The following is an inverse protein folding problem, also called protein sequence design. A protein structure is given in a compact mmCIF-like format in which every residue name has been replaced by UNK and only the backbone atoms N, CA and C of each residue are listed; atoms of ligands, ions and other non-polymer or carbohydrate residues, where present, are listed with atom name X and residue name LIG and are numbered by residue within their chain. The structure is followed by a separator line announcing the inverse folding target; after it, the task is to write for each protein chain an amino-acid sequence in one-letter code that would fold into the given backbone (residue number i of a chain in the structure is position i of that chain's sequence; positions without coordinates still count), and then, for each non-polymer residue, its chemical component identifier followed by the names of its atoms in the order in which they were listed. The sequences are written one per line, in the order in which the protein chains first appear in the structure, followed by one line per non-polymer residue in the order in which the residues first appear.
data_IF_613045270599
#
_entry.id   IF_613045270599
#
_cell.length_a   1.000
_cell.length_b   1.000
_cell.length_c   1.000
_cell.angle_alpha   90.00
_cell.angle_beta   90.00
_cell.angle_gamma   90.00
#
_symmetry.space_group_name_H-M   'P 1'
#
loop_
_entity.id
_entity.type
_entity.pdbx_description
1 polymer ?
#
# COMPACT_ATOMS: atom_id res chain seq x y z
N UNK A 1 7.76 6.94 2.64
CA UNK A 1 7.90 7.63 3.94
C UNK A 1 7.88 6.65 5.24
N UNK A 2 8.36 6.55 6.50
CA UNK A 2 7.98 5.95 7.34
C UNK A 2 6.99 6.15 7.99
N UNK A 3 5.72 5.00 8.13
CA UNK A 3 4.46 5.35 9.22
C UNK A 3 4.54 5.96 10.30
N UNK A 4 6.20 5.83 10.63
CA UNK A 4 6.05 6.03 12.18
C UNK A 4 6.42 7.90 11.83
N UNK A 5 7.41 7.77 10.99
CA UNK A 5 7.31 8.98 10.51
C UNK A 5 6.34 10.21 9.72
N UNK A 6 5.74 9.73 9.38
CA UNK A 6 3.91 10.57 8.66
C UNK A 6 3.31 10.51 10.10
N UNK A 7 2.89 9.22 11.12
CA UNK A 7 2.21 9.43 12.02
C UNK A 7 3.00 10.78 13.27
N UNK A 8 4.12 11.15 13.25
CA UNK A 8 4.72 11.75 13.83
C UNK A 8 5.00 12.92 13.38
N UNK A 9 4.94 13.54 12.12
CA UNK A 9 4.67 14.89 11.33
C UNK A 9 3.03 14.89 10.88
N UNK A 10 2.07 14.17 10.74
CA UNK A 10 1.00 14.61 11.24
C UNK A 10 0.16 14.79 12.42
N UNK A 11 0.68 14.13 13.58
CA UNK A 11 0.61 14.60 14.88
C UNK A 11 1.35 15.89 15.37
N UNK A 12 2.23 16.70 14.52
CA UNK A 12 2.24 18.06 15.43
C UNK A 12 2.65 18.70 13.87
N UNK A 13 1.27 19.62 13.83
CA UNK A 13 1.41 20.28 12.80
C UNK A 13 2.08 20.60 11.76
N UNK A 14 1.66 20.96 10.41
CA UNK A 14 2.57 20.69 9.03
C UNK A 14 3.53 21.98 9.05
N UNK A 15 4.92 21.50 8.78
CA UNK A 15 5.87 22.52 7.93
C UNK A 15 5.36 22.16 6.28
N UNK A 16 4.86 22.76 5.62
CA UNK A 16 4.88 23.00 3.90
C UNK A 16 6.64 22.76 3.35
N UNK A 17 6.28 21.81 2.55
CA UNK A 17 7.14 21.45 1.83
C UNK A 17 6.97 21.72 0.13
N UNK A 18 7.78 23.04 -0.23
CA UNK A 18 7.75 22.84 -1.65
C UNK A 18 7.49 22.36 -2.76
N UNK A 19 6.42 23.23 -3.85
CA UNK A 19 6.29 22.27 -4.92
C UNK A 19 7.06 22.42 -6.29
N UNK A 20 7.82 21.64 -5.91
CA UNK A 20 8.76 22.29 -7.14
C UNK A 20 9.62 21.00 -7.75
N UNK A 21 9.02 19.75 -8.80
CA UNK A 21 9.92 20.10 -10.01
C UNK A 21 9.34 18.80 -11.12
N UNK A 22 8.75 19.04 -12.08
CA UNK A 22 8.17 18.35 -13.12
C UNK A 22 8.58 17.00 -13.48
N UNK A 23 8.57 15.80 -13.23
CA UNK A 23 8.67 15.53 -14.47
C UNK A 23 8.41 13.37 -15.45
N UNK A 24 7.23 13.88 -16.30
CA UNK A 24 6.80 12.48 -16.33
C UNK A 24 5.42 12.11 -15.47
N UNK A 25 4.22 12.94 -15.89
CA UNK A 25 3.08 12.95 -15.48
C UNK A 25 2.53 11.27 -16.30
N UNK A 26 2.36 10.25 -15.45
CA UNK A 26 2.25 8.61 -16.13
C UNK A 26 2.02 8.03 -14.94
N UNK A 27 1.84 6.77 -15.20
CA UNK A 27 1.32 5.72 -14.58
C UNK A 27 2.65 5.73 -13.34
N UNK A 28 3.76 6.20 -13.28
CA UNK A 28 4.99 6.80 -12.18
C UNK A 28 4.23 7.72 -10.91
N UNK A 29 3.24 8.76 -11.49
CA UNK A 29 2.57 9.18 -10.20
C UNK A 29 1.58 8.83 -9.63
N UNK A 30 0.99 7.95 -10.04
CA UNK A 30 -0.26 7.01 -9.25
C UNK A 30 0.75 5.97 -8.32
N UNK A 31 1.45 5.57 -9.17
CA UNK A 31 2.36 4.59 -8.28
C UNK A 31 3.09 5.00 -7.22
N UNK A 32 3.20 5.92 -7.20
CA UNK A 32 4.19 6.99 -6.11
C UNK A 32 2.78 7.60 -4.82
N UNK A 33 2.06 8.14 -5.41
CA UNK A 33 0.65 8.33 -4.21
C UNK A 33 0.62 6.93 -3.91
N UNK A 34 0.23 5.88 -4.22
CA UNK A 34 0.28 4.45 -3.52
C UNK A 34 0.47 4.34 -2.73
N UNK A 35 1.91 4.52 -3.47
CA UNK A 35 3.18 3.84 -2.25
C UNK A 35 3.65 4.95 -1.37
N UNK A 36 2.81 6.12 -1.48
CA UNK A 36 3.08 7.31 -0.17
C UNK A 36 1.98 6.90 1.12
N UNK A 37 0.80 6.11 0.34
CA UNK A 37 -0.35 5.48 1.21
C UNK A 37 0.02 3.98 2.19
N UNK A 38 0.95 3.59 1.70
CA UNK A 38 1.45 2.10 2.05
C UNK A 38 2.61 2.62 2.96
N UNK A 39 2.50 2.03 4.28
CA UNK A 39 3.91 1.93 5.31
C UNK A 39 5.12 1.50 4.32
N UNK A 40 6.12 2.46 4.67
CA UNK A 40 7.31 1.80 3.94
C UNK A 40 7.46 0.14 4.79
N UNK A 41 7.50 0.14 6.15
CA UNK A 41 7.99 -1.02 6.90
C UNK A 41 7.30 -2.10 6.14
N UNK A 42 5.78 -1.85 5.99
CA UNK A 42 5.44 -3.30 5.41
C UNK A 42 5.83 -3.61 3.76
N UNK A 43 5.65 -2.25 2.70
CA UNK A 43 6.24 -2.68 1.82
C UNK A 43 7.85 -3.56 1.65
N UNK A 44 8.67 -2.74 2.76
CA UNK A 44 9.64 -3.67 3.27
C UNK A 44 9.76 -5.46 3.46
N UNK A 45 8.74 -5.47 4.18
CA UNK A 45 8.90 -6.77 4.47
C UNK A 45 7.90 -7.56 3.16
N UNK A 46 7.00 -6.82 2.77
CA UNK A 46 6.87 -7.41 1.44
C UNK A 46 7.70 -7.96 0.54
N UNK A 47 8.66 -6.91 0.33
CA UNK A 47 10.01 -7.34 -0.36
C UNK A 47 10.89 -8.28 0.02
N UNK A 48 10.80 -8.53 0.74
CA UNK A 48 11.84 -9.82 1.92
C UNK A 48 10.93 -10.82 1.79
N UNK A 49 9.74 -11.09 1.74
CA UNK A 49 9.30 -12.11 2.01
C UNK A 49 9.15 -12.56 0.33
N UNK A 50 9.01 -12.38 -0.66
CA UNK A 50 9.00 -12.28 -2.15
C UNK A 50 10.54 -13.07 -2.09
N UNK A 51 11.48 -12.54 -1.47
CA UNK A 51 12.84 -13.27 -1.85
C UNK A 51 13.52 -14.35 -1.27
N UNK A 52 12.03 -14.37 -0.11
CA UNK A 52 12.44 -15.98 0.48
C UNK A 52 11.63 -16.99 0.02
N UNK A 53 10.40 -16.52 -0.65
CA UNK A 53 9.27 -17.32 -1.11
C UNK A 53 9.45 -16.98 -2.32
N UNK A 54 10.07 -17.08 -3.67
CA UNK A 54 9.89 -17.00 -4.72
C UNK A 54 11.78 -17.32 -5.37
N UNK A 55 11.64 -18.53 -6.23
CA UNK A 55 12.58 -18.95 -6.97
C UNK A 55 13.07 -18.44 -7.79
N UNK A 56 14.10 -17.38 -8.35
CA UNK A 56 14.16 -17.45 -10.20
C UNK A 56 14.88 -18.33 -10.54
N UNK A 57 14.62 -18.92 -11.88
CA UNK A 57 14.95 -20.38 -12.25
C UNK A 57 15.84 -19.09 -13.30
N UNK A 58 16.94 -19.20 -13.54
CA UNK A 58 18.22 -18.29 -14.71
C UNK A 58 17.52 -18.82 -16.26
N UNK A 59 17.04 -18.14 -17.04
CA UNK A 59 16.48 -18.59 -18.40
C UNK A 59 18.12 -19.36 -19.08
N UNK A 60 17.65 -20.70 -19.71
CA UNK A 60 18.80 -21.27 -19.82
C UNK A 60 18.63 -20.49 -21.74
N UNK A 61 19.37 -19.91 -22.54
CA UNK A 61 19.67 -19.47 -23.62
C UNK A 61 18.24 -19.31 -24.58
N UNK A 62 17.59 -19.32 -24.41
CA UNK A 62 16.20 -18.95 -25.11
C UNK A 62 14.81 -19.34 -24.56
N UNK A 63 14.67 -19.36 -22.96
CA UNK A 63 13.44 -19.41 -22.38
C UNK A 63 13.71 -18.60 -21.40
N UNK A 64 12.34 -17.60 -21.53
CA UNK A 64 12.01 -16.43 -20.66
C UNK A 64 12.28 -16.82 -19.01
N UNK A 65 12.97 -15.93 -18.36
CA UNK A 65 12.86 -16.82 -16.75
C UNK A 65 11.70 -16.57 -15.99
N UNK A 66 11.75 -17.87 -15.61
CA UNK A 66 10.56 -18.11 -14.64
C UNK A 66 10.37 -17.89 -13.58
N UNK A 67 9.68 -17.29 -12.86
CA UNK A 67 10.01 -17.07 -11.32
C UNK A 67 8.43 -17.83 -11.17
N UNK A 68 9.40 -18.86 -9.95
CA UNK A 68 8.44 -19.76 -9.53
C UNK A 68 7.64 -19.43 -7.98
N UNK A 69 6.97 -19.22 -7.19
CA UNK A 69 6.29 -19.62 -5.97
C UNK A 69 6.90 -20.57 -5.77
N UNK A 70 7.64 -20.88 -4.07
CA UNK A 70 8.47 -21.85 -3.82
C UNK A 70 6.86 -22.71 -2.82
N UNK A 71 6.07 -21.72 -2.56
CA UNK A 71 5.30 -22.55 -0.91
C UNK A 71 4.10 -21.13 -1.29
N UNK A 72 3.12 -21.55 -2.07
CA UNK A 72 1.89 -20.08 -1.54
C UNK A 72 1.21 -20.38 -0.63
N UNK A 73 1.52 -21.27 0.29
CA UNK A 73 0.27 -21.57 1.41
C UNK A 73 1.15 -20.66 2.82
N UNK A 74 2.62 -20.54 2.73
CA UNK A 74 3.19 -19.81 3.67
C UNK A 74 3.10 -18.17 2.85
N UNK A 75 2.65 -17.89 1.54
CA UNK A 75 3.10 -16.29 0.84
C UNK A 75 1.64 -15.84 1.30
N UNK A 76 0.55 -16.94 1.04
CA UNK A 76 -0.79 -16.38 1.42
C UNK A 76 -1.01 -15.94 3.16
N UNK A 77 -0.43 -16.52 4.14
CA UNK A 77 -0.30 -16.26 4.99
C UNK A 77 0.56 -15.18 5.56
N UNK A 78 1.71 -14.84 5.02
CA UNK A 78 1.85 -13.84 5.44
C UNK A 78 1.90 -12.48 4.79
N UNK A 79 0.77 -12.93 3.41
CA UNK A 79 -0.36 -11.76 2.86
C UNK A 79 -0.84 -11.32 3.87
N UNK A 80 -1.96 -12.15 4.79
CA UNK A 80 -2.62 -12.06 5.38
C UNK A 80 -2.34 -11.25 7.36
N UNK A 81 -1.01 -11.96 7.15
CA UNK A 81 0.06 -10.94 8.42
C UNK A 81 -0.10 -9.42 8.26
N UNK A 82 0.82 -9.61 7.13
CA UNK A 82 0.73 -8.08 6.22
C UNK A 82 -0.25 -7.02 6.37
N UNK A 83 -1.59 -7.65 6.00
CA UNK A 83 -2.93 -6.84 6.01
C UNK A 83 -3.26 -6.41 7.16
N UNK A 84 -2.88 -7.62 8.57
CA UNK A 84 -3.53 -7.20 9.50
C UNK A 84 -2.32 -6.15 10.21
N UNK A 85 -0.69 -6.25 9.99
CA UNK A 85 0.17 -5.17 10.22
C UNK A 85 -0.29 -4.04 9.94
N UNK A 86 -0.70 -3.98 9.13
CA UNK A 86 -1.07 -2.74 8.38
C UNK A 86 -1.95 -1.59 9.20
N UNK A 87 -3.05 -2.91 9.67
CA UNK A 87 -4.43 -2.04 10.25
C UNK A 87 -3.71 -1.77 12.35
N UNK A 88 -2.72 -2.38 12.40
CA UNK A 88 -1.86 -2.28 13.64
C UNK A 88 -1.33 -1.23 13.48
N UNK A 89 -0.53 -1.29 12.84
CA UNK A 89 0.18 0.32 12.89
C UNK A 89 -0.50 1.57 12.59
N UNK A 90 -1.85 1.60 11.74
CA UNK A 90 -2.52 2.74 11.84
C UNK A 90 -3.21 2.78 13.19
N UNK A 91 -4.01 1.73 13.59
CA UNK A 91 -4.94 1.40 14.73
C UNK A 91 -3.46 1.79 16.25
N UNK A 92 -2.23 1.54 16.50
CA UNK A 92 -2.10 1.32 17.68
C UNK A 92 -1.61 3.18 18.18
N UNK A 93 -1.12 3.90 17.30
CA UNK A 93 -0.82 5.14 17.52
C UNK A 93 -2.18 5.74 17.81
N UNK A 94 -3.20 5.78 17.35
CA UNK A 94 -4.41 6.23 17.77
C UNK A 94 -4.85 5.76 19.32
N UNK A 95 -4.95 4.27 19.63
CA UNK A 95 -4.86 3.88 20.79
C UNK A 95 -4.68 4.65 21.99
N UNK A 96 -3.42 4.71 21.84
CA UNK A 96 -2.38 5.21 22.74
C UNK A 96 -2.40 6.93 23.17
N UNK A 97 -2.87 7.57 21.96
CA UNK A 97 -3.40 8.89 22.13
C UNK A 97 -4.82 9.19 22.78
N UNK A 98 -5.52 8.23 22.72
CA UNK A 98 -7.26 8.21 23.27
C UNK A 98 -7.83 9.24 21.95
N UNK A 99 -7.33 9.37 20.86
CA UNK A 99 -7.56 10.20 20.32
C UNK A 99 -8.46 9.72 18.96
N UNK A 100 -9.38 8.77 19.20
CA UNK A 100 -10.39 8.11 18.38
C UNK A 100 -11.28 9.06 17.68
N UNK A 101 -11.58 9.74 16.85
CA UNK A 101 -12.80 9.73 15.82
C UNK A 101 -13.96 8.97 15.38
N UNK A 102 -14.61 9.27 14.69
CA UNK A 102 -15.66 8.01 14.15
C UNK A 102 -15.00 7.92 12.86
N UNK A 103 -15.11 8.89 11.90
CA UNK A 103 -14.13 9.35 10.31
C UNK A 103 -12.63 7.98 10.48
N UNK A 104 -12.17 8.01 11.91
CA UNK A 104 -11.10 7.05 11.57
C UNK A 104 -10.79 5.86 11.64
N UNK A 105 -11.93 5.04 12.10
CA UNK A 105 -12.42 4.03 11.90
C UNK A 105 -12.49 4.02 10.11
N UNK A 106 -13.13 4.58 8.74
CA UNK A 106 -13.06 4.94 7.31
C UNK A 106 -11.50 5.11 6.74
N UNK A 107 -10.63 5.95 8.13
CA UNK A 107 -9.55 6.46 7.42
C UNK A 107 -8.51 4.78 7.92
N UNK A 108 -8.65 3.79 8.97
CA UNK A 108 -8.22 2.61 9.08
C UNK A 108 -8.30 1.44 8.35
N UNK A 109 -9.08 1.85 7.22
CA UNK A 109 -9.39 0.96 6.40
C UNK A 109 -8.53 0.99 4.79
N UNK A 110 -8.02 2.53 4.52
CA UNK A 110 -7.14 3.22 3.79
C UNK A 110 -6.06 2.14 3.78
N UNK A 111 -5.12 1.97 4.49
CA UNK A 111 -3.75 1.74 4.50
C UNK A 111 -3.61 0.09 3.74
N UNK A 112 -4.66 -0.81 4.59
CA UNK A 112 -4.50 -2.21 4.09
C UNK A 112 -5.55 -2.09 2.54
N UNK A 113 -5.97 -1.12 2.48
CA UNK A 113 -6.86 -1.42 0.86
C UNK A 113 -5.50 -1.28 0.04
N UNK A 114 -4.93 0.15 0.13
CA UNK A 114 -4.13 0.93 -0.70
C UNK A 114 -2.59 -0.56 -0.49
N UNK A 115 -2.53 -1.25 -0.13
CA UNK A 115 -1.22 -2.33 0.23
C UNK A 115 -1.90 -3.47 -0.50
N UNK A 116 -3.29 -3.88 -0.48
CA UNK A 116 -3.84 -4.67 -1.64
C UNK A 116 -3.86 -4.77 -3.46
N UNK A 117 -4.10 -3.47 -3.27
CA UNK A 117 -4.27 -2.47 -4.59
C UNK A 117 -2.78 -2.06 -5.47
N UNK A 118 -1.78 -2.19 -4.55
CA UNK A 118 -0.07 -2.02 -4.73
C UNK A 118 0.10 -3.55 -4.99
N UNK A 119 0.12 -4.73 -4.39
CA UNK A 119 0.57 -6.22 -4.96
C UNK A 119 -0.21 -6.56 -5.90
N UNK A 120 -1.10 -5.98 -6.44
CA UNK A 120 -2.45 -6.44 -7.40
C UNK A 120 -1.71 -5.96 -8.59
N UNK A 121 -0.87 -5.15 -8.52
CA UNK A 121 -0.25 -4.22 -9.54
C UNK A 121 1.15 -4.82 -9.70
N UNK A 122 1.66 -5.46 -8.84
CA UNK A 122 2.94 -6.32 -9.20
C UNK A 122 2.86 -7.85 -9.88
N UNK A 123 3.69 -8.38 -10.49
CA UNK A 123 3.66 -9.93 -10.89
C UNK A 123 4.35 -10.76 -9.99
N UNK A 124 3.51 -11.95 -9.80
CA UNK A 124 4.26 -13.00 -8.82
C UNK A 124 4.15 -12.30 -7.52
N UNK A 125 2.94 -11.50 -6.45
CA UNK A 125 3.10 -11.51 -5.12
C UNK A 125 2.35 -12.59 -4.90
N UNK A 126 2.20 -11.80 -3.50
CA UNK A 126 1.60 -12.51 -2.30
C UNK A 126 -0.07 -12.66 -2.41
N UNK A 127 -0.71 -11.92 -3.33
CA UNK A 127 -2.24 -11.88 -4.21
C UNK A 127 -2.05 -12.73 -4.93
N UNK A 128 -1.36 -13.29 -5.92
CA UNK A 128 -1.13 -14.58 -6.50
C UNK A 128 -1.61 -15.38 -5.87
N UNK A 129 -1.04 -15.88 -4.59
CA UNK A 129 -1.20 -17.26 -3.87
C UNK A 129 -3.14 -17.08 -3.19
N UNK A 130 -3.31 -15.87 -2.95
CA UNK A 130 -5.03 -15.93 -2.48
C UNK A 130 -5.87 -15.58 -3.71
N UNK A 131 -5.61 -14.94 -4.93
CA UNK A 131 -6.46 -14.76 -6.09
C UNK A 131 -6.03 -14.91 -7.29
N UNK A 132 -6.35 -16.12 -7.94
CA UNK A 132 -5.72 -16.76 -9.55
C UNK A 132 -6.38 -15.50 -10.14
N UNK A 133 -5.92 -14.74 -10.62
CA UNK A 133 -6.78 -13.25 -12.08
C UNK A 133 -5.54 -13.27 -12.70
N UNK A 134 -5.94 -13.23 -14.10
CA UNK A 134 -5.40 -13.28 -15.11
C UNK A 134 -4.56 -11.58 -14.86
N UNK A 135 -3.06 -11.34 -15.74
CA UNK A 135 -2.35 -10.18 -15.50
C UNK A 135 -3.69 -9.18 -15.84
N UNK A 136 -3.99 -9.09 -16.95
CA UNK A 136 -4.91 -8.25 -17.97
C UNK A 136 -6.02 -7.61 -17.08
N UNK A 137 -6.44 -8.03 -16.84
CA UNK A 137 -7.93 -7.98 -15.90
C UNK A 137 -7.84 -7.34 -14.26
N UNK A 138 -6.24 -8.56 -13.67
CA UNK A 138 -6.28 -7.56 -12.33
C UNK A 138 -5.29 -6.49 -12.52
N UNK A 139 -4.96 -6.05 -13.62
CA UNK A 139 -4.07 -4.59 -13.45
C UNK A 139 -5.02 -3.67 -13.97
N UNK A 140 -6.11 -3.83 -14.41
CA UNK A 140 -7.12 -2.91 -15.09
C UNK A 140 -7.73 -2.69 -13.60
N UNK A 141 -8.52 -3.62 -13.29
CA UNK A 141 -8.82 -3.49 -11.50
C UNK A 141 -8.33 -2.87 -10.18
N UNK A 142 -6.90 -3.17 -10.73
CA UNK A 142 -6.22 -2.77 -9.51
C UNK A 142 -6.39 -0.99 -10.06
N UNK A 143 -5.88 -0.71 -11.12
CA UNK A 143 -5.83 1.06 -11.13
C UNK A 143 -7.46 1.62 -11.09
N UNK A 144 -8.46 0.91 -11.69
CA UNK A 144 -10.11 1.61 -11.15
C UNK A 144 -10.02 1.71 -9.76
N UNK A 145 -9.95 0.64 -8.98
CA UNK A 145 -9.64 1.09 -7.49
C UNK A 145 -8.80 1.49 -6.67
N UNK A 146 -7.55 1.84 -7.34
CA UNK A 146 -6.24 2.98 -6.89
C UNK A 146 -7.00 4.36 -7.17
N UNK A 147 -7.70 4.81 -8.13
CA UNK A 147 -8.30 6.23 -8.67
C UNK A 147 -9.30 6.41 -7.46
N UNK A 148 -10.27 5.32 -7.58
CA UNK A 148 -11.46 5.40 -6.60
C UNK A 148 -10.91 5.76 -5.03
N UNK A 149 -9.99 4.82 -4.54
CA UNK A 149 -8.94 5.12 -3.19
C UNK A 149 -8.24 6.63 -2.80
N UNK A 150 -7.76 6.63 -4.06
CA UNK A 150 -6.90 8.12 -4.19
C UNK A 150 -7.66 9.21 -4.17
N UNK A 151 -9.23 9.45 -4.63
CA UNK A 151 -10.07 10.16 -4.32
C UNK A 151 -10.56 10.07 -3.00
N UNK A 152 -11.25 8.77 -2.39
CA UNK A 152 -11.60 8.60 -1.11
C UNK A 152 -10.83 9.16 -0.48
N UNK A 153 -9.36 8.84 0.02
CA UNK A 153 -8.04 9.79 0.28
C UNK A 153 -8.41 11.36 0.74
N UNK A 154 -8.42 11.19 -0.72
CA UNK A 154 -8.10 13.09 -0.55
C UNK A 154 -9.59 13.91 -0.19
N UNK A 155 -10.26 13.14 -0.57
CA UNK A 155 -11.49 13.81 0.07
C UNK A 155 -11.96 13.67 1.96
N UNK A 156 -11.45 12.49 2.41
CA UNK A 156 -11.09 12.12 3.74
C UNK A 156 -10.30 13.40 4.57
N UNK A 157 -9.13 13.81 3.68
CA UNK A 157 -7.91 14.76 4.11
C UNK A 157 -8.59 15.89 4.36
N UNK A 158 -9.43 16.60 3.02
CA UNK A 158 -10.22 17.45 3.00
C UNK A 158 -10.90 17.64 4.26
N UNK A 159 -11.90 16.61 4.79
CA UNK A 159 -12.67 17.15 5.93
C UNK A 159 -12.02 17.22 7.17
N UNK A 160 -10.45 17.39 7.14
CA UNK A 160 -9.60 16.99 8.66
C UNK A 160 -9.68 18.99 8.50
N UNK A 161 -9.85 19.06 7.16
CA UNK A 161 -8.58 20.71 7.10
C UNK A 161 -9.88 21.91 7.53
N UNK A 162 -11.20 21.03 7.26
CA UNK A 162 -13.08 22.16 7.27
C UNK A 162 -12.49 22.68 9.04
N UNK A 163 -12.30 23.56 9.41
CA UNK A 163 -12.30 24.23 10.99
C UNK A 163 -13.45 24.26 11.28
N UNK A 164 -13.36 23.57 12.53
CA UNK A 164 -15.35 23.18 13.06
C UNK A 164 -15.81 24.39 13.48
N UNK A 165 -17.14 24.35 12.76
CA UNK A 165 -17.50 25.74 12.78
C UNK A 165 -18.47 26.14 14.48
N UNK A 166 -17.86 27.03 15.46
CA UNK A 166 -18.02 27.11 16.66
C UNK A 166 -19.54 27.24 17.31
#
# INVERSE_FOLDING_TARGET
MSTIAYALITGGGQREGDPGTGTRAGVNTYVVTMAALVPAEVLALHALFLSVTTNTTPAAAATLAATRIADPSTLSKAFYGLIVLCVVLYVAPRLITHKWVRLDFARSVIPPLAFVTWTMLQKATAFDAVCDLAEAPRTVSALFVAVLWGLGAAWLGYQVEQPQPV
#
